data_IF_293386446377
#
_entry.id   IF_293386446377
#
_cell.length_a   1.000
_cell.length_b   1.000
_cell.length_c   1.000
_cell.angle_alpha   90.00
_cell.angle_beta   90.00
_cell.angle_gamma   90.00
#
_symmetry.space_group_name_H-M   'P 1'
#
loop_
_entity.id
_entity.type
_entity.pdbx_description
1 polymer ?
#
# COMPACT_ATOMS: atom_id res chain seq x y z
N UNK A 1 -3.51 -70.87 18.12
CA UNK A 1 -1.85 -70.78 18.77
C UNK A 1 -1.98 -69.02 18.82
N UNK A 2 -1.43 -69.04 19.84
CA UNK A 2 -1.55 -67.62 20.69
C UNK A 2 -0.36 -66.54 19.57
N UNK A 3 -0.04 -65.39 19.92
CA UNK A 3 0.83 -64.67 20.32
C UNK A 3 0.66 -63.01 19.70
N UNK A 4 0.58 -61.84 19.47
CA UNK A 4 0.81 -61.52 20.54
C UNK A 4 0.80 -59.97 20.74
N UNK A 5 0.05 -58.87 21.35
CA UNK A 5 0.17 -57.57 21.34
C UNK A 5 1.46 -57.01 21.00
N UNK A 6 1.81 -56.03 20.67
CA UNK A 6 2.26 -54.78 20.34
C UNK A 6 1.92 -53.48 20.03
N UNK A 7 1.56 -53.10 21.11
CA UNK A 7 0.91 -51.33 21.38
C UNK A 7 2.06 -50.77 20.92
N UNK A 8 1.91 -49.61 20.08
CA UNK A 8 3.07 -48.05 20.42
C UNK A 8 2.50 -46.98 20.48
N UNK A 9 2.94 -47.06 21.59
CA UNK A 9 2.69 -45.68 22.44
C UNK A 9 2.51 -43.87 21.83
N UNK A 10 0.96 -43.45 21.92
CA UNK A 10 1.12 -42.13 22.26
C UNK A 10 1.94 -40.76 22.48
N UNK A 11 2.27 -39.86 21.56
CA UNK A 11 2.86 -39.02 22.05
C UNK A 11 1.93 -38.04 22.48
N UNK A 12 2.25 -37.18 23.86
CA UNK A 12 1.32 -36.39 24.96
C UNK A 12 0.50 -34.85 23.87
N UNK A 13 -0.51 -34.91 24.39
CA UNK A 13 -0.97 -34.01 23.74
C UNK A 13 -0.47 -32.70 24.97
N UNK A 14 -0.20 -31.68 24.71
CA UNK A 14 -0.18 -30.25 24.99
C UNK A 14 -0.93 -29.76 25.51
N UNK A 15 -1.61 -29.05 26.34
CA UNK A 15 -2.39 -28.45 26.87
C UNK A 15 -3.18 -27.07 25.86
N UNK A 16 -3.73 -26.92 25.13
CA UNK A 16 -4.18 -25.71 24.65
C UNK A 16 -4.48 -24.68 25.81
N UNK A 17 -3.63 -23.47 25.72
CA UNK A 17 -4.00 -22.14 26.20
C UNK A 17 -5.13 -21.31 25.75
N UNK A 18 -5.83 -21.55 26.61
CA UNK A 18 -6.92 -20.74 26.16
C UNK A 18 -6.81 -19.18 26.51
N UNK A 19 -6.97 -18.53 25.58
CA UNK A 19 -6.73 -17.35 24.93
C UNK A 19 -7.86 -16.64 25.62
N UNK A 20 -8.45 -16.46 26.74
CA UNK A 20 -8.69 -15.31 27.40
C UNK A 20 -9.06 -13.54 26.79
N UNK A 21 -9.48 -13.54 26.59
CA UNK A 21 -10.36 -12.04 25.56
C UNK A 21 -9.99 -11.10 26.63
N UNK A 22 -8.89 -10.45 26.81
CA UNK A 22 -9.18 -9.24 27.36
C UNK A 22 -8.84 -7.85 26.69
N UNK A 23 -10.36 -7.25 26.39
CA UNK A 23 -10.23 -6.16 25.93
C UNK A 23 -10.28 -5.26 26.87
N UNK A 24 -9.23 -3.84 26.30
CA UNK A 24 -8.98 -2.99 26.82
C UNK A 24 -8.11 -2.43 28.15
N UNK A 25 -6.58 -2.34 27.28
CA UNK A 25 -5.63 -1.03 28.53
C UNK A 25 -5.19 -0.63 27.45
N UNK A 26 -4.76 0.53 26.83
CA UNK A 26 -3.94 1.31 26.20
C UNK A 26 -3.21 2.14 27.09
N UNK A 27 -2.47 1.60 28.39
CA UNK A 27 -1.67 2.57 29.08
C UNK A 27 -0.72 2.13 29.85
N UNK A 28 0.18 1.25 29.88
CA UNK A 28 1.02 0.77 30.56
C UNK A 28 2.62 0.77 30.05
N UNK A 29 2.89 1.10 29.24
CA UNK A 29 4.54 1.66 28.76
C UNK A 29 5.32 2.59 29.23
N UNK A 30 5.49 3.66 30.63
CA UNK A 30 6.16 4.04 31.00
C UNK A 30 6.25 3.51 32.32
N UNK A 31 7.36 2.40 32.45
CA UNK A 31 8.51 2.37 33.43
C UNK A 31 9.90 1.45 33.21
N UNK A 32 10.71 2.22 32.04
CA UNK A 32 12.18 1.66 32.67
C UNK A 32 12.56 2.47 31.93
N UNK A 33 13.06 3.67 32.55
CA UNK A 33 13.86 4.77 31.72
C UNK A 33 14.29 4.65 33.21
N UNK A 34 15.44 4.65 34.05
CA UNK A 34 15.80 5.25 35.24
C UNK A 34 17.38 4.62 36.01
N UNK A 35 17.88 5.62 35.92
CA UNK A 35 19.38 5.96 36.66
C UNK A 35 20.71 5.96 35.82
N UNK A 36 20.84 7.16 35.29
CA UNK A 36 22.38 7.31 35.42
C UNK A 36 22.26 8.85 35.53
N UNK A 37 23.28 9.48 36.80
CA UNK A 37 24.14 10.38 37.14
C UNK A 37 23.81 11.26 37.57
N UNK A 38 23.80 11.44 38.52
CA UNK A 38 24.43 12.97 39.29
C UNK A 38 25.35 13.53 38.94
N UNK A 39 25.55 14.77 38.19
CA UNK A 39 26.44 15.56 37.93
C UNK A 39 25.93 16.56 38.72
N UNK A 40 27.01 17.56 39.35
CA UNK A 40 27.07 18.53 40.26
C UNK A 40 27.16 20.27 39.32
N UNK A 41 25.95 20.89 39.58
CA UNK A 41 25.56 21.86 39.19
C UNK A 41 27.00 22.94 39.05
N UNK A 42 27.77 23.75 38.34
CA UNK A 42 28.51 24.96 38.52
C UNK A 42 27.60 25.87 39.51
N UNK A 43 28.22 26.51 40.52
CA UNK A 43 28.17 27.69 41.20
C UNK A 43 28.51 28.92 40.35
N UNK A 44 27.51 29.32 39.39
CA UNK A 44 27.33 31.10 38.56
C UNK A 44 26.57 31.60 38.69
N UNK A 45 25.53 32.42 39.19
CA UNK A 45 24.25 32.87 39.19
C UNK A 45 23.95 34.06 40.01
N UNK A 46 24.58 35.10 39.41
CA UNK A 46 23.86 36.17 40.12
C UNK A 46 22.55 36.84 40.45
N UNK A 47 22.48 36.86 41.93
CA UNK A 47 20.91 37.08 42.32
C UNK A 47 20.43 38.36 41.87
N UNK A 48 19.29 37.86 41.26
CA UNK A 48 18.50 39.20 40.58
C UNK A 48 17.03 39.10 41.23
N UNK A 49 16.51 39.91 42.69
CA UNK A 49 15.21 39.92 43.25
C UNK A 49 14.15 40.42 41.94
N UNK A 50 13.67 39.53 41.77
CA UNK A 50 12.19 40.01 40.98
C UNK A 50 11.30 39.15 42.11
N UNK A 51 10.72 39.76 43.37
CA UNK A 51 9.19 39.26 43.44
C UNK A 51 8.09 39.32 42.48
N UNK A 52 7.76 38.18 41.99
CA UNK A 52 6.67 38.27 41.09
C UNK A 52 5.57 37.18 41.78
N UNK A 53 4.34 37.44 41.94
CA UNK A 53 3.33 36.88 42.76
C UNK A 53 3.47 35.45 41.66
N UNK A 54 3.36 34.02 43.04
CA UNK A 54 3.58 33.14 42.08
C UNK A 54 2.23 32.35 41.42
N UNK A 55 1.75 33.62 40.38
CA UNK A 55 0.61 32.74 39.80
C UNK A 55 0.94 30.93 38.96
N UNK A 56 0.92 30.10 39.23
CA UNK A 56 1.28 29.03 38.46
C UNK A 56 0.36 29.04 36.92
N UNK A 57 1.49 28.91 35.93
CA UNK A 57 1.02 29.05 34.91
C UNK A 57 -0.32 28.27 34.55
N UNK A 58 -1.26 28.67 33.55
CA UNK A 58 -2.61 27.84 33.32
C UNK A 58 -1.98 26.59 32.92
N UNK A 59 -2.57 25.32 32.74
CA UNK A 59 -2.43 23.95 32.42
C UNK A 59 -2.39 23.83 31.37
N UNK A 60 -2.53 24.40 30.31
CA UNK A 60 -2.20 24.36 28.37
C UNK A 60 -0.93 25.15 28.27
N UNK A 61 -0.63 25.94 28.98
CA UNK A 61 0.71 26.43 29.15
C UNK A 61 1.75 25.55 29.82
N UNK A 62 1.36 25.22 30.43
CA UNK A 62 2.65 23.98 31.29
C UNK A 62 2.58 22.27 30.52
N UNK A 63 1.53 22.29 29.39
CA UNK A 63 1.41 21.10 28.34
C UNK A 63 2.09 21.60 27.75
N UNK A 64 1.96 23.07 26.78
CA UNK A 64 2.63 23.56 25.52
C UNK A 64 4.13 23.74 26.43
N UNK A 65 4.66 23.76 26.94
CA UNK A 65 6.07 23.85 27.70
C UNK A 65 6.47 22.50 27.90
N UNK A 66 6.34 21.69 28.48
CA UNK A 66 6.08 20.38 28.29
C UNK A 66 6.41 19.56 27.09
N UNK A 67 6.00 20.32 26.04
CA UNK A 67 5.53 19.66 24.95
C UNK A 67 7.06 20.10 24.10
N UNK A 68 6.62 21.28 24.18
CA UNK A 68 8.87 21.70 23.80
C UNK A 68 9.40 21.54 24.03
N UNK A 69 9.58 21.24 25.45
CA UNK A 69 10.91 20.62 26.44
C UNK A 69 11.50 19.61 25.83
N UNK A 70 10.34 18.57 25.60
CA UNK A 70 10.41 17.04 25.53
C UNK A 70 10.63 16.37 24.05
N UNK A 71 9.57 17.30 23.24
CA UNK A 71 9.46 17.16 21.64
C UNK A 71 10.73 17.85 21.22
N UNK A 72 11.86 18.63 21.38
CA UNK A 72 12.31 19.83 20.47
C UNK A 72 12.96 19.19 19.18
N UNK A 73 12.99 17.65 19.22
CA UNK A 73 13.39 16.87 18.08
C UNK A 73 11.78 16.47 17.17
N UNK A 74 12.37 17.60 16.02
CA UNK A 74 11.31 17.41 14.79
C UNK A 74 11.26 16.00 14.24
N UNK A 75 12.23 15.07 14.36
CA UNK A 75 12.97 14.06 14.08
C UNK A 75 12.34 12.66 14.42
N UNK A 76 12.01 12.65 16.07
CA UNK A 76 11.57 12.01 16.27
C UNK A 76 9.87 12.17 16.51
N UNK A 77 8.88 13.03 16.13
CA UNK A 77 7.53 13.44 16.10
C UNK A 77 7.68 12.58 14.36
N UNK A 78 8.45 13.05 13.48
CA UNK A 78 8.52 12.40 12.11
C UNK A 78 8.35 11.02 12.10
N UNK A 79 9.45 10.45 13.17
CA UNK A 79 9.30 8.86 13.32
C UNK A 79 8.07 8.43 14.01
N UNK A 80 7.60 8.89 15.07
CA UNK A 80 6.67 8.40 15.02
C UNK A 80 5.24 8.39 14.90
N UNK A 81 5.34 9.34 14.00
CA UNK A 81 3.88 9.54 12.56
C UNK A 81 4.21 9.13 11.77
N UNK A 82 5.54 8.37 11.35
CA UNK A 82 5.40 7.57 10.22
C UNK A 82 5.62 6.14 10.72
N UNK A 83 5.67 5.71 11.85
CA UNK A 83 5.45 4.63 12.58
C UNK A 83 3.93 4.21 12.86
N UNK A 84 3.66 5.39 13.12
CA UNK A 84 1.92 4.94 13.22
C UNK A 84 1.13 5.05 12.09
N UNK A 85 1.65 5.79 11.08
CA UNK A 85 1.02 5.63 9.71
C UNK A 85 1.49 3.91 9.21
N UNK A 86 2.53 3.61 9.11
CA UNK A 86 3.05 1.61 9.05
C UNK A 86 2.10 0.95 9.57
N UNK A 87 1.96 1.26 10.96
CA UNK A 87 0.94 0.57 12.05
C UNK A 87 -0.26 0.37 11.32
N UNK A 88 -0.61 1.38 10.99
CA UNK A 88 -2.14 1.76 10.80
C UNK A 88 -2.36 1.22 9.46
N UNK A 89 -1.47 1.45 7.93
CA UNK A 89 -1.13 0.29 7.04
C UNK A 89 -1.16 -1.38 7.16
N UNK A 90 -0.84 -1.52 7.98
CA UNK A 90 -0.43 -2.94 8.61
C UNK A 90 -1.80 -3.36 9.10
N UNK A 91 -2.52 -2.89 9.87
CA UNK A 91 -3.59 -3.08 10.54
C UNK A 91 -4.78 -3.45 9.89
N UNK A 92 -5.13 -2.32 8.91
CA UNK A 92 -6.02 -2.29 7.37
C UNK A 92 -5.81 -3.14 6.78
N UNK A 93 -4.33 -4.14 6.04
CA UNK A 93 -4.17 -4.84 5.50
C UNK A 93 -4.56 -6.40 6.39
N UNK A 94 -4.22 -6.37 7.44
CA UNK A 94 -4.26 -8.01 8.02
C UNK A 94 -5.26 -8.58 7.64
N UNK A 95 -4.96 -9.59 7.31
CA UNK A 95 -5.44 -11.13 6.71
C UNK A 95 -6.62 -11.23 8.06
N UNK A 96 -7.67 -11.44 8.31
CA UNK A 96 -8.72 -12.42 9.01
C UNK A 96 -9.32 -13.62 8.21
N UNK A 97 -8.33 -14.54 8.91
CA UNK A 97 -8.44 -15.82 8.88
C UNK A 97 -10.16 -16.42 9.49
N UNK A 98 -10.25 -16.11 10.38
CA UNK A 98 -11.13 -16.12 11.33
C UNK A 98 -12.98 -15.67 10.68
N UNK A 99 -12.87 -14.24 9.93
CA UNK A 99 -13.83 -14.02 9.45
C UNK A 99 -14.05 -15.27 7.75
N UNK A 100 -13.18 -15.77 7.21
CA UNK A 100 -12.66 -16.37 6.57
C UNK A 100 -13.90 -17.73 6.43
N UNK A 101 -13.02 -18.11 7.56
CA UNK A 101 -13.62 -19.63 8.28
C UNK A 101 -15.18 -19.69 8.67
N UNK A 102 -15.32 -18.44 9.25
CA UNK A 102 -16.77 -18.14 9.76
C UNK A 102 -17.68 -17.94 8.96
N UNK A 103 -17.60 -16.89 7.90
CA UNK A 103 -18.45 -16.20 7.03
C UNK A 103 -18.46 -16.20 5.51
N UNK A 104 -17.35 -17.17 5.08
CA UNK A 104 -17.31 -17.44 3.50
C UNK A 104 -15.94 -16.04 3.42
N UNK A 105 -15.50 -17.21 1.94
CA UNK A 105 -14.25 -16.33 1.20
C UNK A 105 -14.93 -14.86 1.08
N UNK A 106 -16.20 -14.93 0.38
CA UNK A 106 -16.74 -13.81 -0.59
C UNK A 106 -17.44 -12.68 0.81
N UNK A 107 -17.61 -12.79 1.46
CA UNK A 107 -18.34 -12.06 3.00
C UNK A 107 -16.99 -11.59 3.24
N UNK A 108 -15.69 -11.95 3.36
CA UNK A 108 -14.50 -11.69 4.40
C UNK A 108 -13.89 -10.71 3.35
N UNK A 109 -13.59 -11.38 2.01
CA UNK A 109 -13.15 -9.93 1.01
C UNK A 109 -14.33 -8.70 0.89
N UNK A 110 -15.29 -9.04 0.93
CA UNK A 110 -16.57 -8.00 0.52
C UNK A 110 -16.22 -6.56 2.13
N UNK A 111 -16.52 -7.51 2.95
CA UNK A 111 -15.69 -6.61 4.27
C UNK A 111 -14.69 -6.02 3.99
N UNK A 112 -13.27 -6.75 3.69
CA UNK A 112 -12.07 -6.10 3.70
C UNK A 112 -11.97 -5.27 2.82
N UNK A 113 -12.79 -5.14 1.19
CA UNK A 113 -12.78 -4.13 0.37
C UNK A 113 -13.26 -2.91 1.17
N UNK A 114 -14.81 -3.23 1.83
CA UNK A 114 -15.48 -1.62 2.38
C UNK A 114 -14.39 -1.28 3.86
N UNK A 115 -13.78 -2.28 4.38
CA UNK A 115 -12.86 -1.68 5.34
C UNK A 115 -11.59 -0.60 4.75
N UNK A 116 -11.10 -0.93 3.21
CA UNK A 116 -10.47 -0.51 3.08
C UNK A 116 -11.24 1.07 2.43
N UNK A 117 -12.50 1.36 2.28
CA UNK A 117 -13.21 1.97 1.48
C UNK A 117 -13.15 2.24 -0.08
N UNK A 118 -13.24 0.69 -0.21
CA UNK A 118 -13.18 -0.15 -1.74
C UNK A 118 -14.66 -0.08 -1.73
N UNK A 119 -15.01 -0.36 -3.49
CA UNK A 119 -16.25 -1.00 -3.90
C UNK A 119 -15.94 -2.24 -4.51
N UNK A 120 -16.75 -3.02 -3.90
CA UNK A 120 -16.94 -4.41 -5.21
C UNK A 120 -18.43 -4.03 -5.87
N UNK A 121 -18.56 -5.26 -6.60
CA UNK A 121 -19.82 -5.99 -7.65
C UNK A 121 -19.77 -7.31 -7.50
N UNK A 122 -20.77 -7.90 -7.17
CA UNK A 122 -21.35 -9.35 -7.39
C UNK A 122 -21.30 -9.86 -8.98
N UNK A 123 -21.10 -11.10 -9.04
CA UNK A 123 -21.62 -11.80 -10.31
C UNK A 123 -22.55 -11.60 -10.78
N UNK A 124 -23.41 -10.87 -12.11
CA UNK A 124 -24.30 -11.10 -12.19
C UNK A 124 -25.82 -9.77 -11.58
N UNK A 125 -24.80 -9.13 -10.76
CA UNK A 125 -25.65 -7.63 -10.54
C UNK A 125 -24.71 -6.80 -10.92
N UNK A 126 -25.86 -5.47 -11.30
CA UNK A 126 -25.61 -4.09 -11.74
C UNK A 126 -24.97 -3.26 -10.29
N UNK A 127 -25.50 -3.42 -9.58
CA UNK A 127 -25.27 -2.34 -8.20
C UNK A 127 -23.87 -3.07 -7.27
N UNK A 128 -23.16 -1.64 -7.22
CA UNK A 128 -21.77 -1.49 -6.53
C UNK A 128 -22.51 -1.69 -5.20
N UNK A 129 -21.87 -2.22 -4.01
CA UNK A 129 -21.39 -1.97 -2.85
C UNK A 129 -20.48 -1.46 -2.18
N UNK A 130 -20.24 0.25 -1.67
CA UNK A 130 -19.14 1.24 -1.85
C UNK A 130 -19.29 1.42 -0.32
N UNK A 131 -18.62 2.49 0.45
CA UNK A 131 -19.33 3.23 1.48
C UNK A 131 -19.26 4.39 0.53
N UNK A 132 -20.39 5.11 1.71
CA UNK A 132 -20.93 5.86 1.69
C UNK A 132 -19.47 6.99 2.41
N UNK A 133 -20.11 8.49 2.00
CA UNK A 133 -19.06 9.51 1.93
C UNK A 133 -18.67 9.59 3.75
N UNK A 134 -19.72 9.21 4.40
CA UNK A 134 -19.18 9.58 6.08
C UNK A 134 -18.80 7.62 6.61
N UNK A 135 -18.23 7.02 5.43
CA UNK A 135 -17.36 5.81 5.77
C UNK A 135 -18.42 4.67 6.62
N UNK A 136 -19.78 4.52 5.99
CA UNK A 136 -20.91 4.02 6.55
C UNK A 136 -21.13 2.85 5.09
N UNK A 137 -21.19 1.60 5.47
CA UNK A 137 -21.76 0.91 4.41
C UNK A 137 -23.27 -0.10 4.53
N UNK A 138 -23.78 -0.58 4.04
CA UNK A 138 -24.97 -1.43 4.01
C UNK A 138 -24.29 -2.81 4.70
N UNK A 139 -25.06 -3.50 5.21
CA UNK A 139 -24.93 -5.08 5.77
C UNK A 139 -24.98 -5.85 4.50
N UNK A 140 -26.07 -5.06 3.66
CA UNK A 140 -26.61 -6.11 2.83
C UNK A 140 -26.12 -7.18 2.03
N UNK A 141 -24.30 -7.11 1.53
CA UNK A 141 -23.63 -7.81 1.39
C UNK A 141 -23.67 -9.42 2.43
N UNK A 142 -24.07 -9.68 3.62
CA UNK A 142 -24.07 -10.90 4.07
C UNK A 142 -25.19 -11.52 3.45
N UNK A 143 -25.88 -11.38 3.02
CA UNK A 143 -27.15 -12.00 1.87
C UNK A 143 -26.66 -12.61 1.21
N UNK A 144 -25.64 -12.21 0.43
CA UNK A 144 -24.76 -12.77 -0.93
C UNK A 144 -23.10 -13.88 -0.72
N UNK A 145 -23.70 -14.73 0.05
CA UNK A 145 -22.60 -15.30 0.67
C UNK A 145 -22.43 -16.58 -0.21
N UNK A 146 -23.01 -16.91 -1.10
CA UNK A 146 -22.31 -17.91 -2.28
C UNK A 146 -22.31 -17.45 -3.51
N UNK A 147 -22.28 -15.60 -3.89
CA UNK A 147 -22.13 -14.97 -5.30
C UNK A 147 -20.77 -14.82 -5.00
N UNK A 148 -19.94 -15.10 -6.23
CA UNK A 148 -19.06 -14.29 -6.45
C UNK A 148 -18.59 -13.00 -6.36
N UNK A 149 -17.22 -12.58 -6.27
CA UNK A 149 -17.42 -11.13 -6.42
C UNK A 149 -16.86 -10.99 -7.79
N UNK A 150 -17.14 -10.16 -8.51
CA UNK A 150 -16.27 -10.06 -10.70
C UNK A 150 -15.43 -9.05 -10.32
N UNK A 151 -16.11 -7.83 -9.53
CA UNK A 151 -15.21 -6.14 -9.96
C UNK A 151 -14.81 -5.97 -8.67
N UNK A 152 -13.55 -5.30 -8.15
CA UNK A 152 -13.00 -4.96 -7.03
C UNK A 152 -12.60 -3.44 -7.69
N UNK A 153 -13.06 -2.67 -6.81
CA UNK A 153 -12.38 -1.29 -7.20
C UNK A 153 -11.56 -0.51 -5.75
N UNK A 154 -10.90 -0.64 -5.82
CA UNK A 154 -9.86 -0.26 -4.55
C UNK A 154 -8.74 0.96 -4.58
N UNK A 155 -9.15 2.09 -5.72
CA UNK A 155 -8.49 3.18 -5.85
C UNK A 155 -8.90 3.90 -4.72
N UNK A 156 -7.23 4.61 -4.88
CA UNK A 156 -7.02 5.47 -3.79
C UNK A 156 -6.91 4.92 -2.25
N UNK A 157 -6.67 3.72 -2.21
CA UNK A 157 -7.03 2.46 -1.04
C UNK A 157 -5.56 2.89 -0.73
N UNK A 158 -4.92 2.10 0.48
CA UNK A 158 -3.92 1.69 1.50
C UNK A 158 -3.66 0.67 1.04
N UNK A 159 -4.52 -0.46 0.01
CA UNK A 159 -3.98 -1.95 0.15
C UNK A 159 -2.12 -1.79 -0.19
N UNK A 160 -2.05 -3.02 0.34
CA UNK A 160 -0.31 -3.61 -0.01
C UNK A 160 -0.32 -4.85 -0.08
N UNK A 161 0.89 -5.15 -0.51
CA UNK A 161 0.66 -6.67 -0.97
C UNK A 161 0.62 -7.48 0.19
N UNK A 162 0.68 -7.55 1.40
CA UNK A 162 -0.12 -8.08 2.47
C UNK A 162 -1.51 -8.26 2.39
N UNK A 163 -2.40 -7.26 1.51
CA UNK A 163 -3.59 -7.22 1.87
C UNK A 163 -4.38 -8.31 0.59
N UNK A 164 -3.44 -8.28 -0.60
CA UNK A 164 -3.86 -9.02 -1.55
C UNK A 164 -4.24 -10.17 -1.08
N UNK A 165 -3.66 -11.07 0.34
CA UNK A 165 -4.10 -12.46 0.59
C UNK A 165 -5.72 -12.39 1.02
N UNK A 166 -5.89 -11.42 0.98
CA UNK A 166 -7.59 -11.14 1.16
C UNK A 166 -8.49 -11.59 -0.20
N UNK A 167 -7.86 -11.27 -1.37
CA UNK A 167 -8.48 -11.00 -2.17
C UNK A 167 -7.79 -12.58 -3.01
N UNK A 168 -7.06 -13.63 -2.16
CA UNK A 168 -6.37 -14.84 -2.40
C UNK A 168 -8.05 -16.14 -2.66
N UNK A 169 -8.12 -16.42 -4.07
CA UNK A 169 -9.17 -17.66 -4.17
C UNK A 169 -10.63 -17.09 -4.52
N UNK A 170 -10.25 -15.87 -4.99
CA UNK A 170 -11.44 -15.32 -5.84
C UNK A 170 -11.15 -15.64 -7.47
N UNK A 171 -11.80 -16.49 -8.02
CA UNK A 171 -11.21 -17.63 -9.12
C UNK A 171 -12.35 -16.42 -10.36
N UNK A 172 -13.39 -16.14 -9.93
CA UNK A 172 -14.01 -14.61 -10.97
C UNK A 172 -13.92 -13.29 -10.89
N UNK A 173 -12.79 -13.03 -10.28
CA UNK A 173 -12.38 -11.52 -10.47
C UNK A 173 -11.73 -11.34 -11.71
N UNK A 174 -12.59 -10.67 -12.43
CA UNK A 174 -12.75 -10.11 -13.25
C UNK A 174 -11.77 -8.57 -13.89
N UNK A 175 -12.31 -7.60 -13.02
CA UNK A 175 -11.74 -6.58 -13.02
C UNK A 175 -11.37 -6.18 -11.49
N UNK A 176 -9.90 -5.74 -11.68
CA UNK A 176 -9.48 -5.13 -10.18
C UNK A 176 -9.02 -3.52 -10.96
N UNK A 177 -9.78 -2.55 -10.03
CA UNK A 177 -8.71 -1.67 -9.82
C UNK A 177 -8.18 -0.82 -8.66
N UNK A 178 -7.13 -0.24 -8.81
CA UNK A 178 -5.82 -0.36 -7.82
C UNK A 178 -5.15 1.67 -8.44
N UNK A 179 -6.27 2.39 -8.79
CA UNK A 179 -5.98 3.85 -9.38
C UNK A 179 -5.13 4.13 -8.02
N UNK A 180 -4.43 4.84 -8.19
CA UNK A 180 -3.59 5.75 -6.87
C UNK A 180 -3.72 5.67 -5.27
N UNK A 181 -3.16 4.09 -5.45
CA UNK A 181 -2.69 2.80 -4.63
C UNK A 181 -1.29 3.78 -4.19
N UNK A 182 -1.05 3.97 -3.12
CA UNK A 182 0.46 4.37 -2.24
C UNK A 182 1.27 3.33 -2.37
N UNK A 183 0.63 2.34 -1.64
CA UNK A 183 1.35 0.87 -1.44
C UNK A 183 1.34 0.18 -2.09
N UNK A 184 1.10 -0.01 -3.59
CA UNK A 184 0.80 -0.53 -4.46
C UNK A 184 2.40 -0.86 -4.92
N UNK A 185 3.21 -1.68 -4.90
CA UNK A 185 4.89 -1.73 -5.88
C UNK A 185 4.93 -3.13 -6.23
N UNK A 186 6.15 -3.06 -6.92
CA UNK A 186 6.53 -3.90 -8.06
C UNK A 186 6.05 -5.45 -7.37
N UNK A 187 5.96 -5.79 -6.12
CA UNK A 187 6.39 -7.11 -5.82
C UNK A 187 4.57 -7.51 -5.42
N UNK A 188 3.71 -6.05 -5.62
CA UNK A 188 2.06 -6.65 -5.52
C UNK A 188 1.87 -6.71 -7.12
N UNK A 189 2.77 -6.55 -8.05
CA UNK A 189 1.97 -6.26 -9.16
C UNK A 189 2.53 -8.02 -9.46
N UNK A 190 3.59 -8.55 -8.97
CA UNK A 190 3.94 -9.52 -9.51
C UNK A 190 3.55 -10.88 -8.98
N UNK A 191 2.71 -10.25 -7.84
CA UNK A 191 1.74 -11.42 -7.16
C UNK A 191 0.77 -11.30 -8.05
N UNK A 192 0.19 -10.80 -9.00
CA UNK A 192 -1.04 -10.56 -9.46
C UNK A 192 -1.43 -11.89 -10.28
N UNK A 193 -0.21 -12.38 -10.81
CA UNK A 193 -0.07 -14.33 -11.44
C UNK A 193 -1.45 -15.08 -10.62
N UNK A 194 -1.84 -14.87 -9.29
CA UNK A 194 -2.44 -15.92 -8.70
C UNK A 194 -3.78 -15.72 -9.72
N UNK A 195 -4.47 -14.43 -10.16
CA UNK A 195 -5.11 -14.08 -11.02
C UNK A 195 -4.93 -14.40 -12.62
N UNK A 196 -3.83 -14.69 -13.08
CA UNK A 196 -3.68 -15.13 -14.09
C UNK A 196 -4.69 -16.03 -15.22
N UNK A 197 -5.84 -16.59 -14.58
CA UNK A 197 -6.76 -16.89 -15.48
C UNK A 197 -8.10 -16.27 -15.70
N UNK A 198 -8.68 -15.37 -14.55
CA UNK A 198 -9.52 -14.73 -14.53
C UNK A 198 -9.39 -13.02 -15.06
N UNK A 199 -8.87 -12.84 -14.31
CA UNK A 199 -8.39 -11.10 -14.41
C UNK A 199 -8.18 -10.72 -16.08
N UNK A 200 -9.43 -10.09 -16.64
CA UNK A 200 -9.45 -9.28 -17.45
C UNK A 200 -9.18 -8.06 -17.86
N UNK A 201 -9.49 -6.94 -16.13
CA UNK A 201 -9.25 -5.54 -16.49
C UNK A 201 -8.20 -4.99 -15.29
N UNK A 202 -7.22 -4.24 -15.53
CA UNK A 202 -6.44 -3.94 -14.72
C UNK A 202 -6.08 -2.76 -14.85
N UNK A 203 -6.31 -1.55 -13.50
CA UNK A 203 -6.31 -0.14 -13.36
C UNK A 203 -5.42 -0.10 -12.45
N UNK A 204 -3.86 0.40 -13.21
CA UNK A 204 -2.76 0.99 -12.33
C UNK A 204 -2.55 2.37 -12.47
N UNK A 205 -3.24 2.90 -12.86
CA UNK A 205 -3.06 4.74 -12.86
C UNK A 205 -2.62 5.30 -11.61
N UNK A 206 -1.59 6.32 -11.73
CA UNK A 206 -1.68 7.46 -10.64
C UNK A 206 -0.53 6.83 -9.65
N UNK A 207 -0.40 5.18 -9.53
CA UNK A 207 0.54 4.63 -8.79
C UNK A 207 2.08 5.05 -8.80
N UNK A 208 2.02 5.61 -7.36
CA UNK A 208 3.89 5.89 -7.16
C UNK A 208 4.94 5.15 -6.96
N UNK A 209 4.53 3.79 -6.32
CA UNK A 209 5.63 3.16 -6.35
C UNK A 209 6.45 2.08 -7.48
N UNK A 210 5.47 1.92 -8.80
CA UNK A 210 5.03 1.15 -9.42
C UNK A 210 6.19 1.22 -10.32
N UNK A 211 7.16 0.70 -10.77
CA UNK A 211 8.37 0.33 -12.08
C UNK A 211 8.10 -0.12 -13.39
N UNK A 212 9.27 0.00 -14.38
CA UNK A 212 8.96 -0.84 -15.40
C UNK A 212 9.64 -2.49 -14.73
N UNK A 213 10.37 -2.38 -13.67
CA UNK A 213 9.99 -3.95 -13.94
C UNK A 213 8.80 -4.41 -12.82
N UNK A 214 7.93 -4.02 -12.55
CA UNK A 214 7.28 -4.53 -11.45
C UNK A 214 5.69 -4.62 -12.95
N UNK A 215 5.92 -3.82 -13.95
CA UNK A 215 5.08 -3.89 -14.88
C UNK A 215 5.82 -5.40 -16.00
N UNK A 216 6.88 -5.72 -15.78
CA UNK A 216 7.52 -6.78 -16.78
C UNK A 216 6.87 -7.68 -15.95
N UNK A 217 6.34 -7.95 -14.33
CA UNK A 217 5.96 -9.01 -13.82
C UNK A 217 4.23 -9.57 -14.99
N UNK A 218 3.82 -8.65 -15.03
CA UNK A 218 2.20 -8.50 -15.89
C UNK A 218 2.36 -9.65 -16.66
N UNK A 219 3.23 -10.09 -17.84
CA UNK A 219 3.49 -10.73 -18.89
C UNK A 219 2.88 -12.53 -18.38
N UNK A 220 2.35 -12.19 -16.75
CA UNK A 220 1.74 -13.56 -15.95
C UNK A 220 0.69 -13.84 -16.71
N UNK A 221 -0.23 -12.70 -16.56
CA UNK A 221 -1.72 -12.25 -16.79
C UNK A 221 -2.16 -12.21 -18.40
N UNK A 222 -2.84 -13.53 -18.66
CA UNK A 222 -2.46 -13.98 -20.23
C UNK A 222 -3.85 -13.83 -20.26
N UNK A 223 -4.89 -13.18 -19.55
CA UNK A 223 -5.91 -13.41 -19.45
C UNK A 223 -6.59 -11.59 -19.97
N UNK A 224 -5.46 -11.31 -19.38
CA UNK A 224 -5.87 -9.56 -19.60
C UNK A 224 -5.80 -9.13 -20.66
N UNK A 225 -7.43 -7.78 -20.50
CA UNK A 225 -7.61 -7.56 -22.19
C UNK A 225 -7.58 -6.13 -21.79
N UNK A 226 -7.61 -5.27 -20.46
CA UNK A 226 -7.72 -4.07 -20.68
C UNK A 226 -6.18 -3.34 -19.47
N UNK A 227 -5.47 -2.91 -19.71
CA UNK A 227 -4.53 -1.95 -18.95
C UNK A 227 -4.21 -0.81 -19.31
N UNK A 228 -4.66 -0.40 -17.79
CA UNK A 228 -4.03 1.50 -17.43
C UNK A 228 -3.61 1.57 -16.66
N UNK A 229 -2.20 2.07 -17.59
CA UNK A 229 -0.90 2.39 -16.62
C UNK A 229 -0.68 3.69 -16.65
N UNK A 230 -1.24 5.09 -16.74
CA UNK A 230 -1.86 6.22 -17.27
C UNK A 230 -0.51 7.03 -16.11
N UNK A 231 -0.09 8.17 -15.77
CA UNK A 231 0.08 8.76 -15.14
C UNK A 231 0.94 8.08 -13.64
N UNK A 232 2.40 7.29 -14.55
CA UNK A 232 3.35 6.48 -13.46
C UNK A 232 4.46 7.26 -13.12
N UNK A 233 4.74 7.38 -12.01
CA UNK A 233 5.43 8.98 -12.09
C UNK A 233 7.09 8.25 -12.02
N UNK A 234 7.12 6.90 -11.86
CA UNK A 234 8.85 6.70 -12.07
C UNK A 234 8.94 5.96 -13.12
N UNK A 235 7.86 6.20 -14.14
CA UNK A 235 8.36 5.56 -15.72
C UNK A 235 8.60 6.67 -16.55
N UNK A 236 10.24 6.82 -16.84
CA UNK A 236 10.71 8.02 -17.54
C UNK A 236 10.62 7.71 -19.17
N UNK A 237 10.56 6.66 -19.15
CA UNK A 237 10.14 6.00 -21.37
C UNK A 237 9.11 5.73 -21.08
N UNK A 238 7.39 6.15 -21.43
CA UNK A 238 6.08 5.16 -21.24
C UNK A 238 6.01 4.79 -22.74
N UNK A 239 6.37 5.72 -23.82
CA UNK A 239 6.01 4.76 -25.26
C UNK A 239 6.94 3.70 -25.49
N UNK A 240 8.11 3.51 -25.11
CA UNK A 240 9.07 2.03 -25.26
C UNK A 240 8.59 1.34 -23.93
N UNK A 241 7.68 1.67 -23.13
CA UNK A 241 7.08 0.47 -22.08
C UNK A 241 5.68 -0.12 -22.20
N UNK A 242 5.05 0.86 -23.04
CA UNK A 242 4.06 0.53 -24.09
C UNK A 242 4.21 -0.49 -24.99
N UNK A 243 5.16 0.11 -25.96
CA UNK A 243 5.81 -1.34 -27.05
C UNK A 243 6.18 -2.37 -26.44
N UNK A 244 7.02 -2.69 -25.52
CA UNK A 244 7.18 -4.12 -24.23
C UNK A 244 6.32 -4.85 -23.94
N UNK A 245 5.20 -3.82 -23.52
CA UNK A 245 3.66 -3.81 -22.87
C UNK A 245 2.93 -4.80 -23.95
N UNK A 246 2.61 -4.65 -25.28
CA UNK A 246 2.23 -5.00 -26.49
C UNK A 246 2.66 -6.20 -26.88
N UNK A 247 3.99 -5.90 -26.94
CA UNK A 247 4.84 -7.18 -27.51
C UNK A 247 4.37 -8.64 -26.02
N UNK A 248 4.31 -8.37 -25.07
CA UNK A 248 4.43 -9.25 -23.93
C UNK A 248 3.10 -10.03 -23.57
N UNK A 249 2.22 -8.46 -24.25
CA UNK A 249 0.57 -9.18 -23.74
C UNK A 249 -0.56 -8.50 -25.00
N UNK A 250 -0.09 -8.99 -25.79
CA UNK A 250 -0.73 -9.01 -27.56
C UNK A 250 -2.32 -8.97 -27.94
N UNK A 251 -2.67 -9.30 -26.76
CA UNK A 251 -4.62 -9.32 -26.63
C UNK A 251 -5.21 -8.16 -25.77
N UNK A 252 -4.03 -7.72 -25.46
CA UNK A 252 -4.23 -6.31 -24.01
C UNK A 252 -4.46 -4.63 -24.39
N UNK A 253 -5.72 -4.20 -24.71
CA UNK A 253 -5.62 -3.00 -24.66
C UNK A 253 -4.58 -2.08 -23.92
N UNK A 254 -3.95 -1.60 -24.13
CA UNK A 254 -3.20 -0.54 -23.08
C UNK A 254 -3.26 1.13 -23.16
N UNK A 255 -3.42 1.76 -22.57
CA UNK A 255 -3.84 3.09 -22.13
C UNK A 255 -2.85 3.66 -21.23
N UNK A 256 -2.29 4.49 -21.83
CA UNK A 256 -1.12 5.20 -21.31
C UNK A 256 -0.61 7.05 -21.39
N UNK A 257 -1.81 7.51 -20.68
CA UNK A 257 -2.01 8.82 -20.62
C UNK A 257 -1.62 9.49 -19.89
N UNK A 258 -1.28 10.95 -19.79
CA UNK A 258 -1.21 11.66 -18.56
C UNK A 258 0.83 12.18 -18.17
N UNK A 259 1.30 11.65 -19.27
CA UNK A 259 2.90 11.52 -19.24
C UNK A 259 2.93 12.65 -19.78
N UNK A 260 4.32 13.28 -18.80
CA UNK A 260 4.80 14.96 -19.27
C UNK A 260 6.08 14.76 -20.60
N UNK A 261 5.28 14.48 -22.02
CA UNK A 261 6.70 14.19 -23.08
C UNK A 261 7.32 15.38 -23.52
N UNK A 262 6.52 16.54 -22.85
CA UNK A 262 8.17 17.60 -23.00
C UNK A 262 9.44 17.37 -22.65
N UNK A 263 9.89 17.04 -21.85
CA UNK A 263 11.16 16.68 -21.62
C UNK A 263 11.63 16.01 -23.15
N UNK A 264 11.03 15.21 -23.99
CA UNK A 264 11.53 14.65 -25.19
C UNK A 264 11.29 14.80 -26.26
N UNK A 265 10.70 16.37 -26.14
CA UNK A 265 11.16 17.53 -27.65
C UNK A 265 12.20 17.87 -27.88
N UNK A 266 12.83 18.06 -26.77
CA UNK A 266 14.25 18.95 -26.70
C UNK A 266 15.43 18.29 -26.60
N UNK A 267 15.31 17.05 -27.05
CA UNK A 267 16.30 15.81 -27.36
C UNK A 267 16.19 15.46 -28.69
N UNK A 268 14.86 15.58 -29.14
CA UNK A 268 14.71 15.50 -30.80
C UNK A 268 15.05 16.73 -31.45
N UNK A 269 14.96 17.61 -31.12
CA UNK A 269 15.54 19.28 -31.64
C UNK A 269 17.00 18.75 -31.42
N UNK A 270 17.26 18.75 -30.43
CA UNK A 270 19.07 18.48 -30.20
C UNK A 270 19.91 17.70 -31.34
N UNK A 271 19.10 16.77 -31.61
CA UNK A 271 19.33 15.90 -32.71
C UNK A 271 19.40 16.37 -34.19
N UNK A 272 18.23 17.13 -34.20
CA UNK A 272 18.40 17.28 -35.59
C UNK A 272 19.09 18.81 -36.03
N UNK A 273 19.32 19.48 -34.93
CA UNK A 273 20.43 20.36 -35.09
C UNK A 273 21.68 19.92 -35.43
N UNK A 274 22.61 18.86 -34.73
CA UNK A 274 23.75 18.27 -34.87
C UNK A 274 23.43 17.88 -36.44
N UNK A 275 22.17 16.81 -37.03
CA UNK A 275 22.55 16.75 -37.94
C UNK A 275 22.37 17.48 -39.31
N UNK A 276 22.16 18.75 -39.30
CA UNK A 276 22.27 19.83 -40.30
C UNK A 276 23.43 20.29 -39.75
N UNK A 277 23.75 20.95 -38.52
CA UNK A 277 24.99 21.15 -38.56
C UNK A 277 26.12 20.20 -39.63
N UNK A 278 25.85 18.46 -39.64
CA UNK A 278 26.99 18.01 -40.14
C UNK A 278 27.19 17.79 -41.48
N UNK A 279 25.91 18.54 -42.10
CA UNK A 279 25.56 18.50 -43.47
C UNK A 279 26.26 19.74 -44.33
N UNK A 280 26.44 20.45 -43.34
CA UNK A 280 27.26 22.17 -43.96
C UNK A 280 29.00 21.97 -44.14
N UNK A 281 29.63 20.82 -43.30
CA UNK A 281 30.84 21.53 -42.99
C UNK A 281 31.74 20.40 -44.86
N UNK A 282 30.97 19.49 -45.29
CA UNK A 282 31.09 18.81 -46.36
C UNK A 282 30.88 19.60 -48.04
N UNK A 283 31.23 21.06 -47.89
CA UNK A 283 31.74 21.71 -48.94
C UNK A 283 32.82 22.19 -49.27
N UNK A 284 33.79 21.17 -49.94
CA UNK A 284 34.87 21.48 -50.63
C UNK A 284 34.61 22.79 -51.25
N UNK A 285 35.95 23.78 -51.13
CA UNK A 285 36.09 24.83 -51.87
C UNK A 285 37.08 24.33 -52.86
N UNK A 286 36.27 23.88 -54.29
CA UNK A 286 37.11 23.60 -55.88
C UNK A 286 37.94 24.71 -56.19
N UNK A 287 39.39 24.30 -56.41
CA UNK A 287 40.42 24.59 -57.00
C UNK A 287 40.11 25.91 -58.20
N UNK A 288 41.05 27.13 -58.14
CA UNK A 288 41.15 27.75 -59.07
C UNK A 288 43.03 28.04 -58.36
#
# INVERSE_FOLDING_TARGET
MRLHDVCPSRPAVEPVMSAHFMAGQPWRFYRTLHRCGKHSAPLWAPARLWSSSSESPPLHTRALLFLTQRFYDVELLMGLNSELKRRTVQWKNSYNSYARQRLGMNIALAHFVLRLKGGFRYVGQDDWFRVDKRGKFSWDFLNHKNTPIEEVDLSHSLINFTGLQSLEGQQSLRTLSLRGCSQVDDWFLARLHIFQNSLEELNISDCPQITVGGLAALRNLRGLRYLDISSLPRISSPGLVVILLEEMLPQCHIVATGYDLSMFQDTVEDEKEIKEQGKTDNRTPGMQ
#
